data_IF_242693379747
#
_entry.id   IF_242693379747
#
_cell.length_a   1.000
_cell.length_b   1.000
_cell.length_c   1.000
_cell.angle_alpha   90.00
_cell.angle_beta   90.00
_cell.angle_gamma   90.00
#
_symmetry.space_group_name_H-M   'P 1'
#
loop_
_entity.id
_entity.type
_entity.pdbx_description
1 polymer ?
#
# COMPACT_ATOMS: atom_id res chain seq x y z
N UNK A 1 5.20 -11.52 11.96
CA UNK A 1 5.35 -13.06 12.54
C UNK A 1 5.25 -14.28 11.46
N UNK A 2 6.02 -15.20 11.79
CA UNK A 2 6.23 -16.26 11.08
C UNK A 2 4.51 -17.37 11.31
N UNK A 3 3.93 -17.51 10.33
CA UNK A 3 2.59 -18.12 10.38
C UNK A 3 2.82 -19.39 11.91
N UNK A 4 3.46 -20.44 11.55
CA UNK A 4 4.16 -21.33 12.10
C UNK A 4 3.96 -21.16 13.72
N UNK A 5 4.46 -19.48 14.15
CA UNK A 5 4.50 -19.53 15.65
C UNK A 5 3.03 -19.46 16.07
N UNK A 6 2.06 -19.47 15.41
CA UNK A 6 0.32 -19.38 15.58
C UNK A 6 -0.53 -21.06 15.54
N UNK A 7 0.86 -21.86 14.85
CA UNK A 7 0.08 -23.12 14.77
C UNK A 7 0.88 -24.04 15.94
N UNK A 8 0.13 -25.02 16.37
CA UNK A 8 0.79 -25.91 17.34
C UNK A 8 2.12 -26.44 16.38
N UNK A 9 3.01 -26.32 17.29
CA UNK A 9 4.16 -26.70 16.45
C UNK A 9 5.37 -26.27 16.43
N UNK A 10 6.77 -26.76 16.31
CA UNK A 10 8.09 -26.22 16.60
C UNK A 10 8.38 -24.69 16.07
N UNK A 11 9.06 -24.19 16.68
CA UNK A 11 9.43 -23.40 14.98
C UNK A 11 10.60 -23.00 14.83
N UNK A 12 10.85 -23.57 14.38
CA UNK A 12 11.97 -23.66 12.93
C UNK A 12 13.01 -22.44 12.81
N UNK A 13 14.42 -22.92 12.42
CA UNK A 13 15.63 -21.77 11.94
C UNK A 13 14.19 -20.95 10.88
N UNK A 14 13.68 -21.67 9.61
CA UNK A 14 13.03 -21.29 8.37
C UNK A 14 11.86 -20.31 9.34
N UNK A 15 11.83 -20.03 10.29
CA UNK A 15 10.76 -18.98 11.00
C UNK A 15 11.48 -17.40 11.01
N UNK A 16 12.57 -17.72 11.37
CA UNK A 16 13.56 -16.02 10.72
C UNK A 16 13.58 -16.01 9.19
N UNK A 17 13.49 -16.86 8.90
CA UNK A 17 13.64 -16.56 7.22
C UNK A 17 12.33 -15.87 6.71
N UNK A 18 11.18 -15.93 6.96
CA UNK A 18 10.17 -15.36 7.09
C UNK A 18 9.78 -13.97 7.57
N UNK A 19 10.66 -13.94 9.26
CA UNK A 19 10.63 -12.74 9.44
C UNK A 19 11.67 -12.03 9.13
N UNK A 20 12.61 -12.12 8.31
CA UNK A 20 13.87 -11.48 7.33
C UNK A 20 12.78 -10.82 6.02
N UNK A 21 12.17 -11.62 5.45
CA UNK A 21 11.52 -11.59 4.67
C UNK A 21 10.09 -10.13 4.80
N UNK A 22 9.60 -10.56 5.81
CA UNK A 22 8.73 -9.08 5.68
C UNK A 22 9.53 -7.92 6.40
N UNK A 23 10.91 -7.95 7.33
CA UNK A 23 11.44 -6.63 6.93
C UNK A 23 12.36 -6.55 5.85
N UNK A 24 12.39 -6.98 5.10
CA UNK A 24 12.99 -6.32 3.87
C UNK A 24 11.95 -6.04 2.97
N UNK A 25 10.65 -6.44 3.21
CA UNK A 25 9.21 -5.89 1.98
C UNK A 25 9.43 -4.73 3.24
N UNK A 26 9.28 -4.23 4.19
CA UNK A 26 9.01 -2.79 5.09
C UNK A 26 10.31 -2.00 4.69
N UNK A 27 11.24 -2.80 4.46
CA UNK A 27 12.69 -1.78 3.95
C UNK A 27 12.39 -1.47 2.54
N UNK A 28 11.86 -2.18 1.66
CA UNK A 28 11.68 -1.59 0.31
C UNK A 28 10.36 -0.46 0.05
N UNK A 29 9.17 -0.91 0.73
CA UNK A 29 8.03 -0.26 0.75
C UNK A 29 7.70 1.04 1.09
N UNK A 30 8.25 0.81 2.85
CA UNK A 30 8.49 1.90 3.85
C UNK A 30 6.59 0.98 4.72
N UNK A 31 6.59 0.25 4.74
CA UNK A 31 5.30 -0.47 4.88
C UNK A 31 5.52 -1.43 5.44
N UNK A 32 4.48 -2.73 6.59
CA UNK A 32 4.43 -3.62 7.00
C UNK A 32 3.37 -4.41 6.04
N UNK A 33 3.81 -5.59 5.44
CA UNK A 33 3.05 -6.54 4.59
C UNK A 33 1.58 -6.85 4.58
N UNK A 34 1.34 -6.95 5.98
CA UNK A 34 0.17 -7.24 6.52
C UNK A 34 -0.41 -6.20 7.23
N UNK A 35 -0.45 -4.78 7.03
CA UNK A 35 -0.92 -3.63 7.43
C UNK A 35 -2.21 -4.06 8.15
N UNK A 36 -3.41 -4.33 9.49
CA UNK A 36 -4.01 -4.16 10.11
C UNK A 36 -4.22 -3.60 11.74
N UNK A 37 -5.46 -3.01 11.91
CA UNK A 37 -5.96 -2.62 13.12
C UNK A 37 -5.86 -3.07 14.44
N UNK A 38 -6.33 -4.58 13.86
CA UNK A 38 -5.75 -5.34 15.09
C UNK A 38 -4.94 -6.58 15.06
N UNK A 39 -4.45 -7.13 16.11
CA UNK A 39 -3.80 -8.23 16.22
C UNK A 39 -4.12 -9.40 14.74
N UNK A 40 -5.60 -9.28 15.57
CA UNK A 40 -6.62 -10.83 14.60
C UNK A 40 -5.73 -10.61 12.73
N UNK A 41 -6.48 -9.46 13.18
CA UNK A 41 -6.41 -9.27 11.29
C UNK A 41 -4.77 -9.56 10.94
N UNK A 42 -3.45 -8.50 11.52
CA UNK A 42 -2.26 -8.96 11.29
C UNK A 42 -2.11 -10.93 11.12
N UNK A 43 -2.27 -11.78 12.20
CA UNK A 43 -2.47 -13.19 12.43
C UNK A 43 -2.85 -13.94 10.96
N UNK A 44 -4.31 -12.88 11.01
CA UNK A 44 -4.59 -13.35 8.98
C UNK A 44 -4.07 -13.15 8.28
N UNK A 45 -3.77 -12.01 7.85
CA UNK A 45 -2.83 -11.96 7.08
C UNK A 45 -1.78 -12.68 6.81
N UNK A 46 -0.50 -12.82 8.02
CA UNK A 46 0.42 -14.09 8.07
C UNK A 46 -0.01 -15.18 7.71
N UNK A 47 -1.12 -16.12 8.45
CA UNK A 47 -1.82 -17.70 8.05
C UNK A 47 -2.23 -17.79 6.63
N UNK A 48 -3.29 -16.60 6.09
CA UNK A 48 -3.64 -17.24 4.74
C UNK A 48 -3.12 -16.01 3.72
N UNK A 49 -3.34 -15.06 3.80
CA UNK A 49 -2.86 -13.42 2.86
C UNK A 49 -1.52 -14.13 1.86
N UNK A 50 -1.63 -13.67 0.46
CA UNK A 50 -0.47 -14.20 -0.39
C UNK A 50 0.30 -12.74 -0.05
N UNK A 51 1.54 -13.61 -0.52
CA UNK A 51 3.04 -12.81 0.05
C UNK A 51 2.57 -11.62 -0.66
N UNK A 52 2.68 -10.40 -0.33
CA UNK A 52 2.45 -9.08 -0.81
C UNK A 52 3.55 -8.41 -2.10
N UNK A 53 3.40 -7.96 -3.13
CA UNK A 53 4.54 -7.68 -4.22
C UNK A 53 4.98 -6.42 -4.16
N UNK A 54 6.65 -6.46 -3.63
CA UNK A 54 7.02 -5.14 -3.41
C UNK A 54 7.16 -4.34 -4.77
N UNK A 55 7.05 -4.58 -5.59
CA UNK A 55 6.88 -3.78 -6.97
C UNK A 55 5.48 -3.04 -7.19
N UNK A 56 4.32 -3.43 -6.79
CA UNK A 56 3.30 -2.70 -6.34
C UNK A 56 3.50 -1.25 -5.62
N UNK A 57 4.36 -1.14 -4.86
CA UNK A 57 4.79 -0.19 -4.26
C UNK A 57 6.08 0.36 -4.99
N UNK A 58 6.57 0.34 -5.81
CA UNK A 58 7.88 1.12 -6.39
C UNK A 58 8.79 0.44 -6.32
N UNK A 59 8.96 -0.61 -5.51
CA UNK A 59 10.07 -1.19 -5.60
C UNK A 59 10.90 -2.29 -7.03
N UNK A 60 11.70 -2.81 -7.36
CA UNK A 60 12.37 -3.27 -8.60
C UNK A 60 11.46 -4.81 -8.28
N UNK A 61 10.66 -5.08 -9.78
CA UNK A 61 10.29 -6.24 -9.70
C UNK A 61 11.10 -7.66 -9.60
N UNK A 62 12.41 -7.46 -9.67
CA UNK A 62 13.15 -8.18 -9.39
C UNK A 62 12.90 -8.82 -7.90
N UNK A 63 12.50 -8.13 -6.69
CA UNK A 63 12.61 -8.26 -5.71
C UNK A 63 11.27 -9.48 -5.34
N UNK A 64 9.96 -9.01 -6.15
CA UNK A 64 8.90 -9.53 -5.94
C UNK A 64 8.85 -11.35 -5.90
N UNK A 65 10.02 -12.51 -6.49
CA UNK A 65 10.37 -13.28 -6.40
C UNK A 65 11.07 -13.78 -5.52
N UNK A 66 11.82 -13.07 -4.73
CA UNK A 66 12.25 -13.32 -3.37
C UNK A 66 11.70 -12.78 -2.45
N UNK A 67 10.63 -11.63 -2.55
CA UNK A 67 9.34 -11.54 -1.17
C UNK A 67 8.67 -12.85 -1.00
N UNK A 68 8.02 -13.28 -2.36
CA UNK A 68 7.37 -13.95 -2.40
C UNK A 68 7.77 -15.66 -2.16
N UNK A 69 9.47 -16.25 -2.27
CA UNK A 69 10.16 -16.94 -1.70
C UNK A 69 9.78 -16.99 -0.78
N UNK A 70 10.72 -16.10 0.47
CA UNK A 70 11.10 -16.12 1.72
C UNK A 70 9.36 -16.27 2.44
N UNK A 71 8.19 -15.36 2.11
CA UNK A 71 7.33 -15.24 2.81
C UNK A 71 6.06 -16.58 2.44
N UNK A 72 6.75 -17.76 1.75
CA UNK A 72 6.03 -18.74 1.81
C UNK A 72 5.28 -19.10 3.06
N UNK A 73 3.94 -19.73 2.78
CA UNK A 73 3.29 -20.22 3.97
C UNK A 73 3.55 -21.65 4.45
N UNK A 74 4.20 -22.25 3.18
CA UNK A 74 5.06 -23.76 3.60
C UNK A 74 6.48 -23.51 4.14
N UNK A 75 7.22 -23.57 5.20
CA UNK A 75 8.46 -23.64 5.60
C UNK A 75 9.43 -24.40 4.21
N UNK A 76 9.36 -25.42 3.73
CA UNK A 76 9.30 -25.96 2.78
C UNK A 76 9.85 -25.46 1.61
N UNK A 77 8.73 -24.39 1.22
CA UNK A 77 8.84 -23.69 0.33
C UNK A 77 10.04 -22.66 0.26
N UNK A 78 10.51 -22.13 1.68
CA UNK A 78 11.19 -20.84 1.92
C UNK A 78 12.58 -21.32 1.26
N UNK A 79 13.79 -20.18 1.23
CA UNK A 79 14.94 -20.70 0.85
C UNK A 79 15.58 -21.77 2.69
N UNK A 80 15.96 -22.18 2.09
CA UNK A 80 16.94 -23.51 3.16
C UNK A 80 17.75 -22.63 4.13
N UNK A 81 18.50 -21.71 4.18
CA UNK A 81 19.04 -20.68 4.74
C UNK A 81 19.19 -19.23 4.77
N UNK A 82 19.47 -18.02 5.50
CA UNK A 82 19.13 -16.45 5.73
C UNK A 82 20.05 -16.47 4.21
N UNK A 83 21.25 -16.85 4.12
CA UNK A 83 22.29 -16.57 3.28
C UNK A 83 21.87 -16.94 1.63
N UNK A 84 21.18 -18.20 1.68
CA UNK A 84 20.69 -17.70 0.21
C UNK A 84 19.22 -16.86 -0.40
N UNK A 85 18.63 -16.60 1.20
CA UNK A 85 17.52 -15.25 0.73
C UNK A 85 18.64 -14.27 0.30
N UNK A 86 19.38 -13.62 0.76
CA UNK A 86 20.85 -12.50 1.22
C UNK A 86 21.61 -12.69 -0.39
N UNK A 87 21.60 -13.69 -0.97
CA UNK A 87 22.15 -13.85 -2.52
C UNK A 87 21.20 -13.34 -3.15
N UNK A 88 19.94 -14.14 -3.28
CA UNK A 88 18.87 -14.04 -3.94
C UNK A 88 18.68 -12.53 -4.40
N UNK A 89 18.49 -11.68 -2.94
CA UNK A 89 18.16 -10.38 -3.04
C UNK A 89 19.09 -9.44 -3.53
N UNK A 90 20.69 -10.05 -3.40
CA UNK A 90 21.95 -9.06 -4.11
C UNK A 90 21.49 -9.17 -5.45
N UNK A 91 21.70 -10.37 -5.75
CA UNK A 91 21.49 -10.88 -7.26
C UNK A 91 19.94 -9.93 -7.93
N UNK A 92 19.14 -9.44 -7.38
CA UNK A 92 17.92 -8.44 -7.74
C UNK A 92 18.67 -7.05 -7.95
N UNK A 93 19.40 -6.28 -6.61
CA UNK A 93 19.82 -5.27 -7.59
C UNK A 93 21.16 -5.18 -8.17
N UNK A 94 21.47 -5.99 -8.42
CA UNK A 94 22.73 -6.24 -9.88
C UNK A 94 22.02 -5.95 -11.24
N UNK A 95 20.93 -6.39 -11.43
CA UNK A 95 19.63 -6.06 -12.38
C UNK A 95 19.89 -4.51 -12.22
N UNK A 96 19.93 -3.99 -13.78
CA UNK A 96 19.88 -2.47 -14.01
C UNK A 96 18.21 -1.95 -12.87
N UNK A 97 18.15 -1.15 -12.12
CA UNK A 97 17.08 -0.43 -11.99
C UNK A 97 16.89 0.39 -12.57
N UNK A 98 15.56 -0.01 -13.46
CA UNK A 98 14.98 1.32 -14.32
C UNK A 98 14.49 1.89 -12.96
N UNK A 99 15.28 3.28 -12.89
CA UNK A 99 15.00 4.88 -12.21
C UNK A 99 13.35 4.52 -12.58
N UNK A 100 12.11 4.83 -11.79
CA UNK A 100 10.95 5.06 -12.78
C UNK A 100 11.26 7.03 -13.18
N UNK A 101 10.81 7.27 -14.92
CA UNK A 101 11.67 7.83 -14.97
C UNK A 101 10.27 9.34 -14.74
N UNK A 102 10.58 10.29 -13.76
CA UNK A 102 9.55 11.36 -13.15
C UNK A 102 8.35 12.12 -13.90
N UNK A 103 8.69 11.77 -16.00
CA UNK A 103 8.26 12.26 -16.05
C UNK A 103 7.35 11.58 -17.12
N UNK A 104 7.46 10.06 -16.72
CA UNK A 104 6.00 9.46 -17.20
C UNK A 104 4.69 9.16 -16.91
N UNK A 105 4.52 10.25 -15.42
CA UNK A 105 3.06 10.34 -14.96
C UNK A 105 2.68 11.72 -15.33
N UNK A 106 2.85 12.56 -15.99
CA UNK A 106 2.73 13.76 -16.79
C UNK A 106 1.82 13.61 -18.27
N UNK A 107 2.36 12.77 -18.81
CA UNK A 107 1.35 12.53 -20.52
C UNK A 107 -0.09 11.91 -20.15
N UNK A 108 -0.31 11.44 -19.43
CA UNK A 108 -2.41 10.99 -19.59
C UNK A 108 -3.24 12.04 -18.69
N UNK A 109 -3.00 13.08 -18.56
CA UNK A 109 -4.19 14.09 -18.13
C UNK A 109 -4.70 15.18 -18.91
N UNK A 110 -4.93 14.27 -20.60
CA UNK A 110 -4.92 15.39 -21.37
C UNK A 110 -5.83 14.64 -22.67
N UNK A 111 -6.40 14.07 -22.33
CA UNK A 111 -7.64 13.51 -23.19
C UNK A 111 -9.04 13.20 -22.99
N UNK A 112 -9.86 14.47 -22.36
CA UNK A 112 -11.26 14.22 -22.42
C UNK A 112 -11.41 15.32 -23.66
N UNK A 113 -11.96 15.24 -24.73
CA UNK A 113 -12.53 15.75 -25.92
C UNK A 113 -13.10 17.27 -25.68
N UNK A 114 -12.67 18.34 -26.61
CA UNK A 114 -13.45 19.21 -26.00
C UNK A 114 -14.51 18.49 -27.43
N UNK A 115 -15.69 19.20 -27.66
CA UNK A 115 -16.68 18.49 -28.89
C UNK A 115 -17.66 19.70 -28.72
N UNK A 116 -17.39 20.66 -29.68
CA UNK A 116 -18.79 21.85 -30.20
C UNK A 116 -19.22 21.27 -31.00
N UNK A 117 -20.23 21.33 -31.83
CA UNK A 117 -21.26 22.54 -31.34
C UNK A 117 -22.69 21.84 -31.77
N UNK A 118 -24.18 23.04 -31.70
CA UNK A 118 -24.88 23.16 -32.67
C UNK A 118 -25.85 23.65 -31.77
N UNK A 119 -26.10 24.85 -32.47
CA UNK A 119 -27.30 25.50 -32.94
C UNK A 119 -28.54 25.10 -32.41
N UNK A 120 -29.60 26.97 -32.24
CA UNK A 120 -30.96 27.04 -31.61
C UNK A 120 -31.98 26.72 -32.34
N UNK A 121 -33.21 26.92 -31.87
CA UNK A 121 -34.32 27.86 -31.46
C UNK A 121 -35.01 27.51 -30.59
N UNK A 122 -35.99 28.90 -30.54
CA UNK A 122 -36.92 29.26 -29.28
C UNK A 122 -38.16 28.31 -29.19
N UNK A 123 -38.45 28.49 -28.24
CA UNK A 123 -40.10 28.04 -27.51
C UNK A 123 -40.74 28.85 -26.29
N UNK A 124 -41.76 29.75 -26.30
CA UNK A 124 -42.57 29.87 -25.06
C UNK A 124 -42.98 28.77 -24.67
N UNK A 125 -43.16 28.60 -23.19
CA UNK A 125 -44.57 28.32 -22.61
C UNK A 125 -44.74 28.49 -21.24
N UNK A 126 -45.96 29.52 -21.09
CA UNK A 126 -45.61 29.80 -19.75
C UNK A 126 -46.51 28.94 -18.56
N UNK A 127 -46.13 28.87 -17.10
CA UNK A 127 -46.68 28.84 -16.48
C UNK A 127 -46.32 27.34 -15.75
N UNK A 128 -46.05 27.42 -14.77
CA UNK A 128 -45.81 26.78 -13.47
C UNK A 128 -44.94 27.42 -12.07
N UNK A 129 -45.40 28.01 -11.64
CA UNK A 129 -44.94 28.18 -10.37
C UNK A 129 -44.73 27.06 -9.41
N UNK A 130 -43.77 26.01 -9.04
CA UNK A 130 -43.66 25.37 -8.16
C UNK A 130 -42.40 25.57 -7.17
N UNK A 131 -42.25 26.33 -6.35
CA UNK A 131 -41.38 25.91 -5.30
C UNK A 131 -40.33 25.16 -5.35
N UNK A 132 -39.36 24.85 -4.99
CA UNK A 132 -38.11 24.26 -4.36
C UNK A 132 -36.92 24.98 -3.82
N UNK A 133 -36.89 25.24 -2.59
CA UNK A 133 -35.61 25.89 -1.96
C UNK A 133 -34.65 25.35 -2.08
N UNK A 134 -33.44 26.02 -2.21
CA UNK A 134 -32.02 25.59 -2.62
C UNK A 134 -31.47 24.81 -1.04
N UNK A 135 -31.17 23.28 -1.62
CA UNK A 135 -30.42 22.77 -0.88
C UNK A 135 -28.76 22.73 -1.35
N UNK A 136 -28.14 23.67 -0.98
CA UNK A 136 -26.38 23.36 -1.47
C UNK A 136 -25.75 21.87 -0.28
N UNK A 137 -25.63 20.88 -0.57
CA UNK A 137 -24.55 20.24 0.28
C UNK A 137 -23.38 20.47 0.04
N UNK A 138 -22.92 21.38 0.35
CA UNK A 138 -21.45 22.14 0.28
C UNK A 138 -20.94 22.10 1.41
N UNK A 139 -21.27 20.92 2.62
CA UNK A 139 -20.00 20.54 3.95
C UNK A 139 -18.48 19.71 3.49
N UNK A 140 -17.97 20.99 2.87
CA UNK A 140 -17.02 20.96 3.60
C UNK A 140 -16.40 22.24 4.07
N UNK A 141 -16.54 21.42 5.48
CA UNK A 141 -16.34 22.67 6.42
C UNK A 141 -15.67 21.60 8.19
N UNK A 142 -14.64 22.16 8.40
CA UNK A 142 -13.80 23.05 10.14
C UNK A 142 -13.60 21.54 9.90
N UNK A 143 -12.17 21.45 10.31
CA UNK A 143 -11.14 20.99 11.70
C UNK A 143 -11.76 21.73 12.68
N UNK A 144 -11.13 21.72 13.93
CA UNK A 144 -10.74 22.45 14.77
C UNK A 144 -9.31 21.76 15.38
N UNK A 145 -8.25 23.16 15.65
CA UNK A 145 -7.64 23.02 16.33
C UNK A 145 -7.13 22.85 17.55
N UNK A 146 -6.11 22.75 18.47
CA UNK A 146 -6.01 23.21 19.85
C UNK A 146 -6.06 22.21 20.78
N UNK A 147 -4.89 22.28 21.71
CA UNK A 147 -4.45 23.40 21.68
C UNK A 147 -2.23 23.13 22.39
N UNK A 148 -1.55 24.21 22.57
CA UNK A 148 -0.28 23.73 22.92
C UNK A 148 -0.20 24.14 24.12
N UNK A 149 1.04 23.35 24.86
CA UNK A 149 1.26 23.54 26.40
C UNK A 149 0.78 22.69 27.29
N UNK A 150 1.93 21.25 27.51
CA UNK A 150 2.58 21.80 28.75
C UNK A 150 3.40 21.60 28.52
N UNK A 151 4.89 22.42 29.44
CA UNK A 151 5.90 22.37 29.45
C UNK A 151 6.19 21.21 30.31
N UNK A 152 7.61 20.88 30.09
CA UNK A 152 8.29 19.78 30.75
C UNK A 152 9.57 20.37 31.54
N UNK A 153 9.60 20.01 32.45
CA UNK A 153 10.76 20.53 33.40
C UNK A 153 11.28 18.81 34.17
N UNK A 154 12.93 19.11 33.66
CA UNK A 154 13.49 17.80 34.33
C UNK A 154 13.76 17.99 35.83
N UNK A 155 13.85 17.03 36.38
CA UNK A 155 14.13 17.15 37.91
C UNK A 155 15.92 16.77 38.01
N UNK A 156 16.23 17.44 39.39
CA UNK A 156 17.24 17.33 39.78
C UNK A 156 17.98 16.07 40.22
#
# INVERSE_FOLDING_TARGET
MAPERFRVGQADARSDIYALACVLYECLTGGAPFPGDSIEQQVAGHLSAPPPRPSDSGAPPAFDAVIATGMAKDPEQRYATPVEMARAARDAITVPLRRPDPNAQSHNAGASAHTQADSFPSERRSGRRNHCTVTHCSTWCKTPSAPSGIGWSPPQ
#
